data_IF_024449285337
#
_entry.id   IF_024449285337
#
_cell.length_a   1.000
_cell.length_b   1.000
_cell.length_c   1.000
_cell.angle_alpha   90.00
_cell.angle_beta   90.00
_cell.angle_gamma   90.00
#
_symmetry.space_group_name_H-M   'P 1'
#
loop_
_entity.id
_entity.type
_entity.pdbx_description
1 polymer ?
#
# COMPACT_ATOMS: atom_id res chain seq x y z
N UNK A 1 -86.13 57.97 -74.82
CA UNK A 1 -85.50 58.55 -73.64
C UNK A 1 -84.48 58.12 -73.19
N UNK A 2 -82.84 57.86 -72.96
CA UNK A 2 -82.13 56.59 -72.25
C UNK A 2 -82.37 56.85 -71.28
N UNK A 3 -82.20 55.51 -70.02
CA UNK A 3 -82.12 55.64 -68.96
C UNK A 3 -81.07 56.78 -68.47
N UNK A 4 -81.53 57.64 -67.46
CA UNK A 4 -80.23 58.34 -66.74
C UNK A 4 -78.78 57.21 -65.99
N UNK A 5 -78.19 57.24 -66.67
CA UNK A 5 -76.76 56.84 -66.23
C UNK A 5 -76.61 57.16 -64.68
N UNK A 6 -76.58 56.25 -63.53
CA UNK A 6 -76.72 56.42 -62.38
C UNK A 6 -74.50 57.10 -62.08
N UNK A 7 -75.25 58.48 -62.03
CA UNK A 7 -73.45 59.26 -61.24
C UNK A 7 -73.23 58.46 -60.18
N UNK A 8 -72.34 57.53 -59.92
CA UNK A 8 -71.70 57.12 -59.04
C UNK A 8 -70.63 58.16 -58.01
N UNK A 9 -71.36 59.07 -56.97
CA UNK A 9 -70.50 60.01 -56.27
C UNK A 9 -69.34 59.53 -55.44
N UNK A 10 -68.48 60.93 -55.34
CA UNK A 10 -67.25 60.31 -54.23
C UNK A 10 -67.45 59.83 -53.41
N UNK A 11 -68.16 59.74 -52.49
CA UNK A 11 -68.50 59.11 -50.92
C UNK A 11 -69.28 57.69 -51.51
N UNK A 12 -69.22 57.04 -52.74
CA UNK A 12 -69.71 55.77 -53.45
C UNK A 12 -68.50 54.99 -53.68
N UNK A 13 -67.41 55.82 -54.82
CA UNK A 13 -66.10 55.07 -54.63
C UNK A 13 -65.28 54.79 -53.57
N UNK A 14 -65.69 55.51 -52.41
CA UNK A 14 -64.85 55.41 -51.30
C UNK A 14 -65.08 54.31 -50.59
N UNK A 15 -66.65 54.30 -50.35
CA UNK A 15 -67.62 52.99 -49.71
C UNK A 15 -66.76 52.03 -50.32
N UNK A 16 -67.23 51.68 -51.64
CA UNK A 16 -67.05 51.02 -52.49
C UNK A 16 -64.78 50.27 -52.34
N UNK A 17 -64.13 51.19 -52.42
CA UNK A 17 -62.85 50.85 -51.74
C UNK A 17 -62.32 50.58 -50.28
N UNK A 18 -63.41 50.73 -49.72
CA UNK A 18 -63.43 50.29 -47.76
C UNK A 18 -63.86 49.16 -48.00
N UNK A 19 -64.66 48.72 -48.79
CA UNK A 19 -65.76 47.26 -48.55
C UNK A 19 -64.62 46.39 -49.33
N UNK A 20 -64.20 46.58 -50.24
CA UNK A 20 -63.03 45.60 -50.95
C UNK A 20 -61.85 45.62 -49.90
N UNK A 21 -61.45 44.56 -48.96
CA UNK A 21 -60.39 44.19 -47.99
C UNK A 21 -59.24 44.44 -48.45
N UNK A 22 -59.18 45.39 -49.11
CA UNK A 22 -57.45 45.41 -49.07
C UNK A 22 -57.01 46.40 -47.75
N UNK A 23 -57.42 47.04 -46.85
CA UNK A 23 -57.44 47.81 -45.30
C UNK A 23 -57.37 47.00 -44.50
N UNK A 24 -57.86 45.37 -44.15
CA UNK A 24 -57.88 44.77 -43.12
C UNK A 24 -56.84 44.30 -43.28
N UNK A 25 -55.68 44.42 -41.94
CA UNK A 25 -54.63 43.84 -41.53
C UNK A 25 -54.93 42.70 -40.59
N UNK A 26 -56.14 42.04 -40.16
CA UNK A 26 -56.21 41.11 -40.23
C UNK A 26 -57.04 39.91 -41.01
N UNK A 27 -57.02 39.93 -42.55
CA UNK A 27 -57.79 39.09 -43.11
C UNK A 27 -56.17 38.59 -44.37
N UNK A 28 -56.18 37.37 -44.38
CA UNK A 28 -55.52 36.73 -45.24
C UNK A 28 -55.52 36.68 -46.57
N UNK A 29 -56.67 36.83 -46.98
CA UNK A 29 -57.52 36.83 -48.44
C UNK A 29 -57.13 38.10 -48.94
N UNK A 30 -56.55 38.46 -49.90
CA UNK A 30 -57.07 39.48 -51.12
C UNK A 30 -57.79 39.27 -51.43
N UNK A 31 -59.04 40.12 -50.94
CA UNK A 31 -60.08 39.94 -52.13
C UNK A 31 -59.60 40.52 -53.51
N UNK A 32 -59.10 40.64 -54.14
CA UNK A 32 -58.94 40.62 -55.73
C UNK A 32 -60.49 40.46 -56.83
N UNK A 33 -60.79 39.67 -56.69
CA UNK A 33 -62.07 39.31 -57.37
C UNK A 33 -62.31 40.20 -57.55
N UNK A 34 -63.34 41.06 -56.13
CA UNK A 34 -63.60 42.26 -56.20
C UNK A 34 -63.31 43.75 -57.23
N UNK A 35 -61.86 43.79 -57.34
CA UNK A 35 -61.49 44.32 -57.87
C UNK A 35 -61.83 44.51 -59.41
N UNK A 36 -61.97 43.43 -60.59
CA UNK A 36 -62.64 43.17 -61.38
C UNK A 36 -63.94 43.80 -61.92
N UNK A 37 -64.60 43.65 -61.19
CA UNK A 37 -66.09 43.97 -61.04
C UNK A 37 -65.97 45.69 -61.01
N UNK A 38 -65.03 46.01 -60.03
CA UNK A 38 -64.89 47.14 -60.13
C UNK A 38 -64.80 48.33 -61.00
N UNK A 39 -63.22 47.74 -61.40
CA UNK A 39 -62.55 48.41 -62.90
C UNK A 39 -63.82 48.24 -63.97
N UNK A 40 -64.50 47.02 -64.25
CA UNK A 40 -65.31 47.03 -64.59
C UNK A 40 -66.41 48.03 -65.25
N UNK A 41 -67.18 48.55 -63.87
CA UNK A 41 -68.51 49.15 -63.18
C UNK A 41 -67.55 50.95 -63.51
N UNK A 42 -66.59 51.19 -63.19
CA UNK A 42 -65.49 52.53 -63.08
C UNK A 42 -65.25 53.06 -64.84
N UNK A 43 -64.94 51.51 -65.92
CA UNK A 43 -65.28 51.59 -67.15
C UNK A 43 -66.60 51.99 -67.79
N UNK A 44 -67.64 51.71 -67.07
CA UNK A 44 -68.94 51.53 -67.79
C UNK A 44 -69.52 52.79 -67.09
N UNK A 45 -69.27 53.76 -66.10
CA UNK A 45 -69.49 55.11 -65.87
C UNK A 45 -68.57 56.26 -66.28
N UNK A 46 -67.39 55.78 -66.73
CA UNK A 46 -66.54 56.90 -67.93
C UNK A 46 -66.04 57.56 -66.38
N UNK A 47 -65.80 57.15 -65.53
CA UNK A 47 -64.99 57.59 -64.49
C UNK A 47 -63.94 57.61 -63.87
N UNK A 48 -63.16 57.06 -64.95
CA UNK A 48 -61.64 56.45 -64.53
C UNK A 48 -60.86 57.72 -64.04
N UNK A 49 -60.64 58.91 -64.35
CA UNK A 49 -59.98 60.05 -64.12
C UNK A 49 -60.59 60.25 -62.27
N UNK A 50 -62.01 60.01 -61.98
CA UNK A 50 -61.91 60.15 -60.77
C UNK A 50 -61.49 59.02 -59.96
N UNK A 51 -61.59 57.85 -60.06
CA UNK A 51 -61.16 56.93 -59.56
C UNK A 51 -59.57 56.80 -59.11
N UNK A 52 -58.97 56.66 -60.36
CA UNK A 52 -57.50 57.17 -59.73
C UNK A 52 -56.52 57.78 -58.93
N UNK A 53 -57.19 59.07 -59.39
CA UNK A 53 -57.52 60.50 -58.36
C UNK A 53 -57.53 60.02 -56.78
N UNK A 54 -58.92 59.35 -56.52
CA UNK A 54 -59.30 59.22 -55.36
C UNK A 54 -57.98 57.77 -55.00
N UNK A 55 -57.66 56.79 -55.51
CA UNK A 55 -56.72 55.63 -55.32
C UNK A 55 -54.94 56.58 -55.06
N UNK A 56 -54.99 57.40 -55.94
CA UNK A 56 -53.56 58.22 -55.76
C UNK A 56 -53.79 58.89 -54.44
N UNK A 57 -54.90 59.43 -54.00
CA UNK A 57 -54.71 60.17 -52.96
C UNK A 57 -54.90 58.93 -51.24
N UNK A 58 -55.26 57.80 -51.54
CA UNK A 58 -55.15 56.52 -50.72
C UNK A 58 -53.97 55.98 -50.03
N UNK A 59 -53.02 56.11 -51.49
CA UNK A 59 -51.64 55.72 -51.75
C UNK A 59 -51.00 56.70 -50.83
N UNK A 60 -50.98 57.53 -51.16
CA UNK A 60 -50.21 59.02 -50.45
C UNK A 60 -50.87 59.07 -48.81
N UNK A 61 -52.16 58.87 -48.67
CA UNK A 61 -52.01 58.46 -47.32
C UNK A 61 -52.06 57.48 -46.56
N UNK A 62 -51.81 56.31 -47.09
CA UNK A 62 -50.92 55.32 -46.62
C UNK A 62 -49.80 54.72 -46.36
N UNK A 63 -48.73 55.90 -47.60
CA UNK A 63 -47.93 56.13 -47.35
C UNK A 63 -47.17 57.07 -46.04
N UNK A 64 -47.80 57.61 -45.65
CA UNK A 64 -48.04 59.15 -44.87
C UNK A 64 -48.09 57.65 -43.53
N UNK A 65 -49.15 56.87 -43.42
CA UNK A 65 -49.68 56.34 -42.39
C UNK A 65 -48.11 55.14 -42.17
N UNK A 66 -47.62 54.59 -42.99
CA UNK A 66 -46.76 54.18 -42.83
C UNK A 66 -45.39 54.79 -42.39
N UNK A 67 -45.24 55.69 -42.52
CA UNK A 67 -44.27 56.78 -42.72
C UNK A 67 -44.15 56.92 -40.85
N UNK A 68 -45.30 57.73 -40.67
CA UNK A 68 -46.09 57.69 -39.41
C UNK A 68 -45.51 56.54 -37.75
N UNK A 69 -45.66 55.23 -38.67
CA UNK A 69 -45.78 53.96 -37.82
C UNK A 69 -44.24 53.91 -37.82
N UNK A 70 -43.70 53.70 -38.64
CA UNK A 70 -42.24 53.60 -38.87
C UNK A 70 -41.64 54.62 -37.98
N UNK A 71 -41.65 56.26 -38.16
CA UNK A 71 -41.12 57.32 -37.18
C UNK A 71 -41.22 56.51 -36.20
N UNK A 72 -42.39 56.45 -35.33
CA UNK A 72 -43.00 56.40 -34.03
C UNK A 72 -42.25 55.34 -33.30
N UNK A 73 -41.98 54.22 -34.32
CA UNK A 73 -41.31 52.82 -33.67
C UNK A 73 -39.98 52.47 -33.76
N UNK A 74 -39.04 53.42 -35.05
CA UNK A 74 -37.99 53.25 -35.15
C UNK A 74 -37.24 53.85 -34.45
N UNK A 75 -36.95 53.93 -33.14
CA UNK A 75 -36.18 54.27 -31.86
C UNK A 75 -36.22 52.53 -31.20
N UNK A 76 -37.51 51.99 -31.13
CA UNK A 76 -37.46 51.39 -30.22
C UNK A 76 -37.20 49.95 -31.34
N UNK A 77 -37.21 49.82 -32.14
CA UNK A 77 -36.69 49.45 -32.95
C UNK A 77 -35.10 49.03 -33.38
N UNK A 78 -34.64 50.23 -33.43
CA UNK A 78 -33.25 50.48 -33.37
C UNK A 78 -32.49 49.75 -31.58
N UNK A 79 -33.22 50.33 -30.44
CA UNK A 79 -33.03 50.02 -29.67
C UNK A 79 -32.95 48.53 -29.12
N UNK A 80 -34.03 47.64 -29.84
CA UNK A 80 -34.33 46.60 -29.89
C UNK A 80 -33.03 45.55 -30.64
N UNK A 81 -32.78 46.41 -31.88
CA UNK A 81 -31.50 45.54 -32.17
C UNK A 81 -30.47 45.60 -31.66
N UNK A 82 -30.04 47.10 -31.39
CA UNK A 82 -28.64 47.01 -30.56
C UNK A 82 -28.33 46.41 -29.50
N UNK A 83 -29.63 45.95 -28.20
CA UNK A 83 -29.93 45.33 -27.11
C UNK A 83 -29.49 43.94 -27.76
N UNK A 84 -30.40 42.93 -28.86
CA UNK A 84 -29.77 41.59 -29.27
C UNK A 84 -28.52 41.61 -29.77
N UNK A 85 -28.06 42.46 -30.81
CA UNK A 85 -26.23 42.30 -31.32
C UNK A 85 -24.86 42.87 -29.92
N UNK A 86 -25.81 43.29 -28.30
CA UNK A 86 -25.37 43.40 -27.49
C UNK A 86 -25.19 41.68 -26.55
N UNK A 87 -26.34 41.42 -26.41
CA UNK A 87 -26.42 39.73 -26.23
C UNK A 87 -25.81 39.02 -27.54
N UNK A 88 -25.63 39.02 -28.20
CA UNK A 88 -25.15 38.07 -29.22
C UNK A 88 -23.81 38.00 -28.94
N UNK A 89 -23.51 39.22 -28.75
CA UNK A 89 -21.38 39.67 -28.44
C UNK A 89 -21.56 38.62 -26.64
N UNK A 90 -22.58 39.01 -25.69
CA UNK A 90 -22.24 38.65 -24.79
C UNK A 90 -22.26 37.31 -24.48
N UNK A 91 -22.91 36.47 -25.33
CA UNK A 91 -23.22 35.24 -25.18
C UNK A 91 -21.80 34.78 -26.38
N UNK A 92 -21.38 35.10 -27.00
CA UNK A 92 -20.08 34.84 -27.96
C UNK A 92 -18.78 34.84 -26.72
N UNK A 93 -18.92 36.37 -25.91
CA UNK A 93 -17.75 36.14 -24.67
C UNK A 93 -18.02 34.96 -23.98
N UNK A 94 -18.96 34.53 -23.69
CA UNK A 94 -18.88 33.41 -22.15
C UNK A 94 -19.35 32.25 -23.31
N UNK A 95 -20.03 32.02 -24.16
CA UNK A 95 -19.16 30.75 -24.93
C UNK A 95 -17.51 30.85 -25.10
N UNK A 96 -16.87 31.72 -25.18
CA UNK A 96 -15.46 31.62 -25.28
C UNK A 96 -14.23 31.22 -23.89
N UNK A 97 -15.58 32.28 -22.98
CA UNK A 97 -14.29 31.84 -21.25
C UNK A 97 -15.44 30.65 -20.73
N UNK A 98 -16.55 29.61 -21.52
CA UNK A 98 -16.48 28.73 -21.05
C UNK A 98 -15.93 27.81 -21.90
N UNK A 99 -15.15 27.57 -22.85
CA UNK A 99 -14.33 26.91 -23.47
C UNK A 99 -12.82 26.93 -22.78
N UNK A 100 -12.44 28.29 -22.44
CA UNK A 100 -11.15 28.24 -22.24
C UNK A 100 -10.82 27.62 -20.46
N UNK A 101 -12.37 27.71 -19.95
CA UNK A 101 -12.22 27.22 -18.36
C UNK A 101 -12.36 25.46 -18.78
N UNK A 102 -13.29 24.93 -19.40
CA UNK A 102 -13.01 23.54 -20.13
C UNK A 102 -11.70 22.81 -20.19
N UNK A 103 -10.89 23.90 -21.47
CA UNK A 103 -9.74 23.10 -21.77
C UNK A 103 -8.98 23.32 -20.21
N UNK A 104 -8.78 24.61 -19.02
CA UNK A 104 -8.10 24.67 -18.20
C UNK A 104 -8.27 23.53 -17.16
N UNK A 105 -9.75 23.36 -16.98
CA UNK A 105 -9.99 21.95 -15.71
C UNK A 105 -9.65 20.76 -16.46
N UNK A 106 -9.70 20.65 -17.67
CA UNK A 106 -9.17 19.49 -18.51
C UNK A 106 -7.91 19.39 -17.94
N UNK A 107 -6.93 20.21 -18.14
CA UNK A 107 -5.57 20.17 -18.79
C UNK A 107 -5.08 19.88 -16.72
N UNK A 108 -5.43 20.76 -15.50
CA UNK A 108 -5.74 20.25 -14.45
C UNK A 108 -5.88 18.84 -14.08
N UNK A 109 -7.22 18.60 -14.06
CA UNK A 109 -7.87 17.32 -14.33
C UNK A 109 -6.54 16.34 -14.69
N UNK A 110 -6.06 16.02 -15.76
CA UNK A 110 -4.82 15.18 -16.56
C UNK A 110 -3.39 15.10 -15.87
N UNK A 111 -3.47 16.76 -15.59
CA UNK A 111 -1.87 16.98 -14.36
C UNK A 111 -2.22 16.04 -13.04
N UNK A 112 -3.74 16.24 -12.37
CA UNK A 112 -3.44 16.01 -11.08
C UNK A 112 -3.55 14.56 -11.15
N UNK A 113 -4.21 13.76 -12.23
CA UNK A 113 -4.85 12.44 -12.34
C UNK A 113 -3.29 11.67 -13.13
N UNK A 114 -2.26 12.57 -13.38
CA UNK A 114 -0.92 11.74 -13.42
C UNK A 114 -0.25 12.03 -12.43
N UNK A 115 -0.37 13.24 -11.39
CA UNK A 115 0.57 13.19 -10.18
C UNK A 115 -0.04 12.24 -9.19
N UNK A 116 -1.64 11.75 -9.28
CA UNK A 116 -2.00 10.77 -8.23
C UNK A 116 -1.59 9.07 -8.91
N UNK A 117 -1.21 9.11 -10.21
CA UNK A 117 -0.96 7.98 -10.27
C UNK A 117 0.76 7.95 -10.23
N UNK A 118 1.19 8.86 -10.39
CA UNK A 118 2.55 8.76 -9.88
C UNK A 118 2.52 8.48 -8.67
N UNK A 119 2.46 9.34 -7.33
CA UNK A 119 2.05 8.97 -6.18
C UNK A 119 1.94 7.63 -5.68
N UNK A 120 0.55 7.24 -6.22
CA UNK A 120 0.13 5.52 -5.71
C UNK A 120 1.36 4.67 -6.25
N UNK A 121 2.38 4.54 -7.59
CA UNK A 121 2.90 3.91 -7.50
C UNK A 121 4.46 4.19 -6.35
N UNK A 122 4.75 5.56 -6.34
CA UNK A 122 5.68 5.38 -4.81
C UNK A 122 5.02 4.79 -3.88
N UNK A 123 4.10 4.93 -3.24
CA UNK A 123 3.33 4.28 -2.41
C UNK A 123 3.28 2.38 -2.17
N UNK A 124 3.12 1.94 -3.73
CA UNK A 124 3.65 0.78 -3.55
C UNK A 124 5.07 0.16 -4.25
N UNK A 125 6.46 0.97 -4.17
CA UNK A 125 7.39 0.79 -4.02
C UNK A 125 7.44 0.99 -2.55
N UNK A 126 6.96 1.87 -1.98
CA UNK A 126 7.87 1.95 -0.44
C UNK A 126 6.86 0.44 0.55
N UNK A 127 5.71 0.47 -0.03
CA UNK A 127 5.33 -0.45 0.77
C UNK A 127 5.95 -1.73 0.64
N UNK A 128 6.59 -2.42 -0.69
CA UNK A 128 7.70 -3.01 -1.00
C UNK A 128 8.66 -3.22 -0.58
N UNK A 129 8.81 -1.94 -0.30
CA UNK A 129 10.13 -1.52 0.46
C UNK A 129 10.57 -1.97 2.22
N UNK A 130 8.93 -1.77 2.55
CA UNK A 130 8.84 -1.73 4.32
C UNK A 130 9.19 -3.72 4.06
N UNK A 131 7.95 -4.36 2.95
CA UNK A 131 8.24 -5.77 3.15
C UNK A 131 9.66 -6.16 3.10
N UNK A 132 10.50 -5.82 2.30
CA UNK A 132 12.03 -6.00 2.03
C UNK A 132 13.00 -5.57 3.19
N UNK A 133 12.25 -4.49 3.87
CA UNK A 133 13.27 -4.31 4.94
C UNK A 133 12.41 -5.28 6.46
N UNK A 134 11.06 -5.68 6.63
CA UNK A 134 10.66 -7.09 7.51
C UNK A 134 11.44 -8.08 7.47
N UNK A 135 12.11 -8.90 5.94
CA UNK A 135 12.43 -9.69 5.45
C UNK A 135 13.57 -9.60 5.83
N UNK A 136 14.28 -8.84 5.58
CA UNK A 136 15.93 -8.36 5.86
C UNK A 136 16.06 -8.75 7.46
N UNK A 137 15.31 -7.76 7.79
CA UNK A 137 15.62 -7.63 9.67
C UNK A 137 15.47 -8.87 10.28
N UNK A 138 14.28 -9.87 9.58
CA UNK A 138 14.31 -11.30 9.93
C UNK A 138 15.31 -12.01 10.05
N UNK A 139 15.82 -12.03 8.26
CA UNK A 139 17.29 -12.80 7.90
C UNK A 139 18.76 -12.16 9.18
N UNK A 140 18.90 -10.91 9.58
CA UNK A 140 19.49 -10.51 10.28
C UNK A 140 19.48 -11.60 11.39
N UNK A 141 18.31 -11.62 12.52
CA UNK A 141 17.81 -11.92 13.40
C UNK A 141 18.86 -13.75 13.84
N UNK A 142 18.61 -14.37 12.41
CA UNK A 142 18.27 -15.38 11.88
C UNK A 142 20.35 -15.76 12.26
N UNK A 143 20.95 -14.69 11.32
CA UNK A 143 22.54 -14.52 11.09
C UNK A 143 22.91 -14.25 12.58
N UNK A 144 22.29 -13.38 13.52
CA UNK A 144 22.67 -13.39 14.52
C UNK A 144 22.71 -14.73 15.47
N UNK A 145 21.66 -15.57 15.13
CA UNK A 145 21.53 -16.69 16.28
C UNK A 145 22.99 -17.32 15.79
N UNK A 146 23.03 -17.48 14.50
CA UNK A 146 24.14 -18.51 14.19
C UNK A 146 25.40 -17.98 14.00
N UNK A 147 26.10 -16.65 14.32
CA UNK A 147 26.92 -16.38 14.91
C UNK A 147 27.48 -16.64 16.23
N UNK A 148 26.24 -16.15 16.96
CA UNK A 148 26.39 -16.30 18.43
C UNK A 148 26.30 -18.09 18.56
N UNK A 149 25.74 -19.25 18.06
CA UNK A 149 26.61 -20.20 17.72
C UNK A 149 28.05 -20.45 17.79
N UNK A 150 28.93 -19.58 16.86
CA UNK A 150 29.90 -19.82 16.98
C UNK A 150 30.83 -19.28 17.63
N UNK A 151 30.70 -18.24 18.01
CA UNK A 151 31.14 -17.02 19.69
C UNK A 151 30.43 -18.42 20.62
N UNK A 152 29.83 -19.35 21.17
CA UNK A 152 29.56 -19.84 22.10
C UNK A 152 30.28 -21.18 22.10
N UNK A 153 30.55 -21.88 20.73
CA UNK A 153 31.84 -22.67 20.26
C UNK A 153 33.16 -22.43 20.97
N UNK A 154 32.82 -21.07 20.64
CA UNK A 154 34.86 -20.76 21.01
C UNK A 154 35.20 -20.58 22.53
N UNK A 155 33.79 -20.04 22.93
CA UNK A 155 33.90 -20.21 24.64
C UNK A 155 33.49 -21.40 25.32
N UNK A 156 33.82 -22.53 24.78
CA UNK A 156 33.17 -23.94 25.26
C UNK A 156 31.95 -24.13 25.49
N UNK A 157 31.13 -23.26 25.46
CA UNK A 157 29.77 -23.78 25.75
C UNK A 157 28.60 -24.38 24.82
N UNK A 158 29.12 -25.67 24.65
CA UNK A 158 28.65 -26.61 23.95
C UNK A 158 26.82 -26.48 23.57
N UNK A 159 26.31 -27.23 25.13
CA UNK A 159 25.31 -27.48 25.57
C UNK A 159 24.54 -26.03 24.72
N UNK A 160 24.85 -24.93 25.34
CA UNK A 160 24.21 -24.00 24.87
C UNK A 160 23.82 -23.74 23.20
N UNK A 161 24.81 -23.60 23.05
CA UNK A 161 25.32 -23.83 21.44
C UNK A 161 24.34 -24.79 20.82
N UNK A 162 23.98 -26.10 21.26
CA UNK A 162 23.44 -27.00 20.89
C UNK A 162 21.63 -26.59 20.60
N UNK A 163 21.38 -25.83 21.38
CA UNK A 163 20.22 -25.33 21.95
C UNK A 163 19.53 -24.27 21.14
N UNK A 164 20.47 -23.32 20.90
CA UNK A 164 20.25 -22.45 20.34
C UNK A 164 20.18 -23.01 18.47
N UNK A 165 21.21 -23.89 18.42
CA UNK A 165 20.80 -24.36 17.05
C UNK A 165 19.51 -25.36 17.08
N UNK A 166 18.40 -25.90 18.14
CA UNK A 166 17.60 -26.29 18.07
C UNK A 166 16.18 -25.38 18.29
N UNK A 167 16.72 -24.16 18.48
CA UNK A 167 15.95 -22.82 18.73
C UNK A 167 15.64 -22.08 16.79
N UNK A 168 16.90 -22.39 16.61
CA UNK A 168 16.72 -21.43 15.09
C UNK A 168 15.95 -22.59 14.36
N UNK A 169 16.12 -24.21 14.25
CA UNK A 169 14.87 -24.64 13.55
C UNK A 169 13.61 -24.86 13.99
N UNK A 170 13.40 -24.45 15.11
CA UNK A 170 11.48 -24.57 15.44
C UNK A 170 11.15 -23.35 15.57
N UNK A 171 11.89 -21.99 15.00
CA UNK A 171 11.08 -20.78 14.55
C UNK A 171 10.31 -21.09 13.23
N UNK A 172 9.32 -20.45 13.92
CA UNK A 172 8.20 -19.99 12.70
C UNK A 172 8.85 -19.61 11.39
N UNK A 173 9.26 -19.53 10.13
CA UNK A 173 9.94 -19.48 9.52
C UNK A 173 8.72 -18.58 8.09
N UNK A 174 7.56 -17.98 9.24
CA UNK A 174 6.87 -17.86 7.98
C UNK A 174 7.17 -16.57 7.17
N UNK A 175 7.89 -15.94 7.28
CA UNK A 175 8.23 -14.66 6.47
C UNK A 175 9.10 -15.17 5.65
N UNK A 176 10.52 -15.70 5.79
CA UNK A 176 11.52 -15.83 5.14
C UNK A 176 11.64 -17.34 4.62
N UNK A 177 10.68 -18.37 4.76
CA UNK A 177 9.83 -19.68 3.93
C UNK A 177 10.34 -19.87 2.80
N UNK A 178 10.85 -18.74 2.03
CA UNK A 178 11.06 -18.69 0.28
C UNK A 178 11.97 -18.03 0.01
N UNK A 179 13.25 -17.60 1.08
CA UNK A 179 14.57 -17.06 0.57
C UNK A 179 15.39 -18.17 -0.03
N UNK A 180 16.32 -18.18 -0.52
CA UNK A 180 17.56 -18.70 -0.58
C UNK A 180 18.23 -19.22 0.62
N UNK A 181 18.11 -17.80 0.92
CA UNK A 181 19.80 -17.80 2.45
C UNK A 181 18.99 -18.39 3.65
N UNK A 182 17.33 -18.94 3.74
CA UNK A 182 17.24 -19.92 4.74
C UNK A 182 17.51 -21.03 4.45
N UNK A 183 17.70 -21.49 3.03
CA UNK A 183 18.13 -22.57 2.25
C UNK A 183 18.97 -23.24 2.75
N UNK A 184 19.79 -22.07 2.83
CA UNK A 184 21.26 -22.54 2.65
C UNK A 184 21.58 -22.35 4.31
N UNK A 185 21.26 -21.74 5.44
CA UNK A 185 21.07 -21.66 6.78
C UNK A 185 20.92 -22.87 7.24
N UNK A 186 20.14 -23.66 7.04
CA UNK A 186 19.03 -24.72 7.31
C UNK A 186 20.33 -26.03 6.81
N UNK A 187 20.63 -25.80 5.46
CA UNK A 187 21.93 -26.76 4.50
C UNK A 187 22.80 -26.64 5.75
N UNK A 188 22.90 -25.68 6.28
CA UNK A 188 24.33 -25.64 7.08
C UNK A 188 24.49 -26.13 8.64
N UNK A 189 23.24 -26.27 8.89
CA UNK A 189 23.22 -26.77 10.35
C UNK A 189 23.26 -28.17 10.81
N UNK A 190 24.12 -28.88 10.06
CA UNK A 190 23.93 -30.16 10.12
C UNK A 190 24.99 -30.05 10.69
N UNK A 191 26.68 -29.31 9.15
CA UNK A 191 27.77 -28.73 9.66
C UNK A 191 28.35 -28.65 10.90
N UNK A 192 27.28 -27.35 11.20
CA UNK A 192 28.03 -26.78 12.56
C UNK A 192 27.59 -27.99 13.87
N UNK A 193 26.11 -28.88 13.70
CA UNK A 193 26.18 -29.61 14.60
C UNK A 193 27.35 -30.86 14.48
N UNK A 194 28.19 -31.23 13.41
CA UNK A 194 29.31 -31.39 13.52
C UNK A 194 30.21 -31.18 14.09
N UNK A 195 30.81 -29.81 13.63
CA UNK A 195 31.84 -29.30 14.26
C UNK A 195 31.86 -29.13 15.93
N UNK A 196 30.36 -29.18 16.56
CA UNK A 196 30.03 -29.12 18.18
C UNK A 196 30.83 -30.28 18.50
N UNK A 197 29.71 -31.79 17.58
CA UNK A 197 30.64 -32.66 17.84
C UNK A 197 32.04 -32.93 17.92
N UNK A 198 32.53 -32.80 16.63
CA UNK A 198 34.40 -32.78 17.39
C UNK A 198 34.98 -32.15 18.06
N UNK A 199 34.71 -30.60 18.26
CA UNK A 199 35.05 -29.65 19.20
C UNK A 199 34.92 -30.51 20.96
N UNK A 200 34.07 -31.07 20.73
CA UNK A 200 33.64 -32.07 22.37
C UNK A 200 34.26 -33.33 22.20
N UNK A 201 34.44 -33.91 21.32
CA UNK A 201 35.30 -35.13 20.91
C UNK A 201 36.99 -34.99 21.46
N UNK A 202 37.33 -33.66 20.42
CA UNK A 202 38.47 -33.20 20.79
C UNK A 202 39.07 -32.79 22.32
N UNK A 203 38.18 -32.15 23.05
CA UNK A 203 38.30 -31.71 24.22
C UNK A 203 37.94 -32.89 25.54
N UNK A 204 37.81 -33.79 25.35
CA UNK A 204 37.58 -35.17 25.81
C UNK A 204 38.51 -35.85 25.20
N UNK A 205 39.43 -35.85 24.29
CA UNK A 205 40.33 -36.33 24.31
C UNK A 205 41.47 -35.92 24.89
N UNK A 206 41.75 -34.14 24.78
CA UNK A 206 42.65 -33.96 25.77
C UNK A 206 42.49 -34.09 26.98
N UNK A 207 41.10 -33.70 27.39
CA UNK A 207 41.51 -34.52 29.22
C UNK A 207 41.89 -35.72 29.20
N UNK A 208 41.64 -37.25 28.29
CA UNK A 208 42.28 -38.11 29.30
C UNK A 208 43.57 -38.19 29.07
N UNK A 209 44.10 -37.41 28.37
CA UNK A 209 45.82 -37.53 28.17
C UNK A 209 46.20 -36.33 29.22
N UNK A 210 44.92 -35.33 30.23
CA UNK A 210 45.39 -34.69 31.03
C UNK A 210 45.43 -35.61 32.20
N UNK A 211 44.08 -36.37 32.38
CA UNK A 211 44.05 -37.24 33.37
C UNK A 211 45.37 -38.44 33.55
N UNK A 212 45.57 -38.87 31.94
CA UNK A 212 46.47 -40.14 32.42
C UNK A 212 48.26 -39.69 32.43
N UNK A 213 48.22 -38.42 32.42
CA UNK A 213 49.23 -37.33 33.03
C UNK A 213 49.10 -37.39 34.88
N UNK A 214 48.23 -36.84 35.41
CA UNK A 214 47.62 -36.70 36.86
C UNK A 214 47.41 -38.24 37.38
N UNK A 215 47.09 -39.57 36.66
CA UNK A 215 46.68 -40.45 37.24
C UNK A 215 48.62 -41.05 37.69
N UNK A 216 49.27 -40.89 37.45
CA UNK A 216 51.11 -41.06 37.96
C UNK A 216 50.57 -40.53 39.40
N UNK A 217 50.33 -39.02 39.40
CA UNK A 217 50.60 -38.65 40.87
C UNK A 217 49.79 -38.64 41.42
N UNK A 218 48.11 -39.20 41.24
CA UNK A 218 47.49 -39.78 42.18
C UNK A 218 47.63 -41.37 42.42
N UNK A 219 48.48 -42.04 41.64
CA UNK A 219 48.74 -43.27 42.15
C UNK A 219 49.76 -42.87 43.31
N UNK A 220 51.18 -42.02 43.23
CA UNK A 220 51.87 -41.67 44.54
C UNK A 220 51.02 -41.46 45.95
N UNK A 221 49.97 -40.48 45.23
CA UNK A 221 49.39 -39.69 46.70
C UNK A 221 48.54 -41.26 46.80
N UNK A 222 47.80 -41.78 46.51
CA UNK A 222 46.93 -43.09 47.18
C UNK A 222 47.88 -43.82 47.51
N UNK A 223 48.89 -44.40 47.13
CA UNK A 223 50.09 -45.20 47.85
C UNK A 223 50.39 -44.56 49.30
N UNK A 224 50.47 -43.17 49.57
CA UNK A 224 51.22 -42.56 50.23
C UNK A 224 50.21 -42.79 51.73
N UNK A 225 48.76 -41.87 51.13
CA UNK A 225 47.90 -42.15 51.66
C UNK A 225 47.55 -43.57 52.49
N UNK A 226 47.47 -45.04 51.92
CA UNK A 226 47.45 -46.24 52.19
C UNK A 226 48.87 -46.18 52.98
N UNK A 227 49.45 -46.21 52.83
CA UNK A 227 51.07 -45.99 53.50
C UNK A 227 50.79 -45.81 54.98
N UNK A 228 50.42 -44.51 55.47
CA UNK A 228 50.08 -43.17 56.13
C UNK A 228 49.13 -44.01 57.02
N UNK A 229 48.19 -44.36 56.57
CA UNK A 229 47.30 -45.18 57.25
C UNK A 229 47.64 -46.39 57.39
N UNK A 230 48.12 -47.16 57.15
CA UNK A 230 48.57 -48.60 57.31
C UNK A 230 50.12 -48.29 58.99
N UNK A 231 50.38 -47.23 59.06
CA UNK A 231 51.23 -47.03 60.02
C UNK A 231 50.21 -46.36 61.35
N UNK A 232 49.49 -45.32 60.90
CA UNK A 232 48.42 -45.18 62.05
C UNK A 232 48.14 -46.23 62.67
N UNK A 233 47.34 -46.95 61.78
CA UNK A 233 46.86 -48.42 62.45
C UNK A 233 48.12 -49.46 62.53
N UNK A 234 48.99 -49.34 62.57
CA UNK A 234 50.11 -50.72 63.44
C UNK A 234 50.46 -49.77 64.79
N UNK A 235 50.44 -48.51 64.33
CA UNK A 235 50.99 -47.56 66.07
C UNK A 235 49.66 -47.75 66.95
N UNK A 236 48.60 -47.76 66.51
CA UNK A 236 47.15 -48.11 67.11
C UNK A 236 47.17 -49.52 67.76
N UNK A 237 47.52 -50.73 66.57
CA UNK A 237 47.36 -51.82 67.41
C UNK A 237 48.78 -52.14 68.12
N UNK A 238 49.43 -51.42 68.50
CA UNK A 238 50.64 -51.50 69.39
C UNK A 238 50.38 -51.05 70.90
N UNK A 239 49.51 -50.05 70.50
CA UNK A 239 49.19 -49.25 71.95
C UNK A 239 47.73 -49.93 72.67
N UNK A 240 47.02 -50.72 72.27
CA UNK A 240 45.98 -51.43 72.74
C UNK A 240 46.39 -52.86 72.71
N UNK A 241 47.20 -53.33 72.50
CA UNK A 241 47.54 -54.68 72.52
C UNK A 241 46.98 -55.94 72.19
N UNK A 242 46.78 -55.01 70.94
CA UNK A 242 45.55 -56.40 70.14
C UNK A 242 46.55 -57.98 69.78
N UNK A 243 45.97 -59.20 70.40
CA UNK A 243 47.17 -60.58 70.32
C UNK A 243 46.73 -61.11 68.51
N UNK A 244 48.28 -61.55 68.41
CA UNK A 244 48.44 -62.08 66.59
C UNK A 244 47.02 -62.93 66.08
N UNK A 245 46.21 -63.31 66.66
CA UNK A 245 45.48 -64.74 66.60
C UNK A 245 44.19 -64.57 65.79
N UNK A 246 44.28 -63.38 64.88
CA UNK A 246 43.45 -63.46 63.57
C UNK A 246 43.93 -62.61 62.59
N UNK A 247 44.66 -64.09 61.81
CA UNK A 247 45.00 -63.83 60.39
C UNK A 247 43.86 -63.15 59.34
N UNK A 248 44.13 -61.91 59.34
CA UNK A 248 44.14 -61.39 57.90
C UNK A 248 42.05 -61.06 58.02
N UNK A 249 41.67 -59.78 58.22
CA UNK A 249 40.46 -59.81 57.21
C UNK A 249 39.09 -59.90 58.36
N UNK A 250 38.78 -59.48 59.25
CA UNK A 250 38.06 -59.38 60.36
C UNK A 250 36.95 -58.13 59.54
N UNK A 251 35.68 -58.52 59.39
CA UNK A 251 34.70 -57.48 58.46
C UNK A 251 34.56 -56.36 59.05
N UNK A 252 34.48 -56.44 60.63
CA UNK A 252 34.47 -55.22 61.87
C UNK A 252 35.63 -54.16 60.91
N UNK A 253 36.67 -54.90 60.76
CA UNK A 253 38.80 -54.61 60.29
C UNK A 253 38.08 -53.08 59.66
N UNK A 254 37.04 -54.26 58.25
CA UNK A 254 37.03 -53.45 57.01
C UNK A 254 36.32 -52.26 57.57
N UNK A 255 35.05 -52.01 57.81
CA UNK A 255 33.85 -51.53 58.24
C UNK A 255 34.64 -50.31 58.74
N UNK A 256 35.64 -50.64 59.97
CA UNK A 256 36.05 -49.04 60.67
C UNK A 256 37.16 -48.29 60.12
N UNK A 257 37.58 -49.38 58.75
CA UNK A 257 38.80 -48.70 58.25
C UNK A 257 37.43 -47.67 56.80
N UNK A 258 36.79 -48.32 56.78
CA UNK A 258 36.37 -47.68 55.03
C UNK A 258 35.85 -46.09 55.53
N UNK A 259 36.19 -45.82 56.22
CA UNK A 259 35.84 -43.42 56.43
C UNK A 259 36.74 -43.09 55.53
N UNK A 260 36.41 -43.12 54.22
CA UNK A 260 37.42 -42.48 53.54
C UNK A 260 37.43 -41.10 54.09
N UNK A 261 38.49 -40.71 54.57
CA UNK A 261 39.11 -39.34 55.21
C UNK A 261 39.43 -38.31 54.27
N UNK A 262 39.98 -39.22 52.77
CA UNK A 262 41.44 -38.34 52.12
C UNK A 262 40.63 -39.07 50.20
N UNK A 263 39.94 -37.51 49.68
CA UNK A 263 39.70 -37.54 48.80
C UNK A 263 40.66 -37.45 47.76
N UNK A 264 41.72 -38.77 47.28
CA UNK A 264 42.55 -38.28 46.66
C UNK A 264 42.29 -37.21 44.82
N UNK A 265 41.15 -37.85 44.78
CA UNK A 265 40.96 -37.08 43.30
C UNK A 265 40.32 -35.29 43.51
N UNK A 266 40.82 -35.19 45.02
CA UNK A 266 40.39 -33.54 44.93
C UNK A 266 41.20 -33.40 46.42
N UNK A 267 42.18 -32.50 46.31
CA UNK A 267 43.45 -32.10 47.33
C UNK A 267 44.35 -30.61 47.03
N UNK A 268 44.75 -30.33 47.92
CA UNK A 268 45.55 -29.34 47.65
C UNK A 268 46.83 -29.52 46.85
N UNK A 269 47.28 -30.17 46.15
CA UNK A 269 47.88 -30.96 45.11
C UNK A 269 47.42 -31.46 43.63
N UNK A 270 46.56 -32.01 43.93
CA UNK A 270 45.61 -32.00 42.18
C UNK A 270 44.06 -32.42 42.54
N UNK A 271 43.75 -31.64 41.61
CA UNK A 271 42.28 -31.09 41.58
C UNK A 271 41.81 -32.21 40.04
N UNK A 272 41.09 -33.31 39.78
CA UNK A 272 40.47 -33.45 38.20
C UNK A 272 39.23 -32.67 37.84
N UNK A 273 39.03 -31.92 37.14
CA UNK A 273 38.00 -31.50 36.52
C UNK A 273 37.31 -32.53 35.71
N UNK A 274 36.12 -33.29 36.13
CA UNK A 274 35.22 -34.55 35.25
C UNK A 274 34.11 -33.54 34.43
N UNK A 275 33.91 -32.06 34.31
CA UNK A 275 33.14 -31.19 33.39
C UNK A 275 33.23 -31.75 32.07
N UNK A 276 34.39 -31.89 31.50
CA UNK A 276 34.93 -32.40 29.81
C UNK A 276 33.73 -33.95 29.78
N UNK A 277 34.33 -34.83 30.26
CA UNK A 277 33.55 -36.13 30.58
C UNK A 277 31.95 -36.46 30.72
N UNK A 278 31.68 -35.11 31.78
CA UNK A 278 30.11 -34.94 31.70
C UNK A 278 29.51 -34.13 30.66
N UNK A 279 30.04 -33.10 30.12
CA UNK A 279 29.92 -32.50 28.98
C UNK A 279 29.77 -33.69 27.70
N UNK A 280 30.72 -34.15 27.30
CA UNK A 280 30.55 -35.33 26.21
C UNK A 280 29.84 -36.19 26.32
N UNK A 281 29.60 -36.75 27.75
CA UNK A 281 28.60 -37.69 27.79
C UNK A 281 27.10 -37.18 27.47
N UNK A 282 26.84 -36.04 27.61
CA UNK A 282 25.30 -35.43 27.74
C UNK A 282 24.88 -34.82 26.32
N UNK A 283 25.86 -34.08 25.36
CA UNK A 283 26.25 -33.60 23.93
C UNK A 283 25.76 -34.95 23.63
N UNK A 284 26.22 -35.96 23.49
CA UNK A 284 26.36 -37.26 22.68
C UNK A 284 24.69 -37.81 22.88
N UNK A 285 24.23 -38.03 24.29
CA UNK A 285 23.18 -38.23 24.22
C UNK A 285 22.41 -37.46 23.85
N UNK A 286 22.40 -36.12 23.88
CA UNK A 286 21.48 -34.88 22.77
C UNK A 286 21.55 -35.05 21.60
N UNK A 287 23.07 -35.87 20.99
CA UNK A 287 22.79 -35.15 19.42
C UNK A 287 21.74 -36.55 19.08
N UNK A 288 21.97 -37.91 19.55
CA UNK A 288 21.66 -39.34 19.04
C UNK A 288 20.27 -39.13 19.24
N UNK A 289 19.76 -38.45 20.28
CA UNK A 289 18.19 -38.25 20.15
C UNK A 289 17.51 -37.42 19.26
#
# INVERSE_FOLDING_TARGET
>A
MPPRRPAYTQADIDAQLQAIHLLDPSSTTENLEGLGTLVKSVHDARQQDAFLRTVKGLIESKDADIEKICGDNYQDFAGSVSTLLTVRTYTVDLRDRISSLDQEVSQVGHGLASKKKALLKSKRTAGNLDEAIGTLQSCLRVLDMVNKVGEMIRERKYWSALRTLEEIRSLPFSSISQTPFLDHILASLPSLRAQIKGAVTSEHNSWLLTVREVTGEVGELALAAVEERARRWRTRREREGLPYTNRVGCAVELVTNEKVEYDILNNDRIVVDFKPLYQSIHIHTALDA
#
